data_IF_069538886449
#
_entry.id   IF_069538886449
#
_cell.length_a   1.000
_cell.length_b   1.000
_cell.length_c   1.000
_cell.angle_alpha   90.00
_cell.angle_beta   90.00
_cell.angle_gamma   90.00
#
_symmetry.space_group_name_H-M   'P 1'
#
loop_
_entity.id
_entity.type
_entity.pdbx_description
1 polymer ?
#
# COMPACT_ATOMS: atom_id res chain seq x y z
N UNK A 1 19.32 9.57 -16.03
CA UNK A 1 20.25 10.29 -14.54
C UNK A 1 19.75 10.69 -13.54
N UNK A 2 20.28 9.55 -12.82
CA UNK A 2 19.48 9.83 -11.82
C UNK A 2 19.49 11.29 -10.96
N UNK A 3 18.37 11.20 -9.76
CA UNK A 3 18.15 13.12 -9.29
C UNK A 3 17.11 12.73 -8.29
N UNK A 4 17.58 13.37 -6.93
CA UNK A 4 16.46 13.28 -5.88
C UNK A 4 15.05 14.19 -6.28
N UNK A 5 15.20 14.98 -7.24
CA UNK A 5 13.70 15.50 -7.90
C UNK A 5 12.73 14.42 -8.55
N UNK A 6 13.67 13.28 -8.82
CA UNK A 6 12.39 11.84 -9.26
C UNK A 6 11.57 11.66 -8.12
N UNK A 7 12.04 12.10 -6.83
CA UNK A 7 10.71 11.63 -5.71
C UNK A 7 9.98 12.70 -5.02
N UNK A 8 10.23 14.01 -5.76
CA UNK A 8 9.51 14.87 -4.81
C UNK A 8 8.00 15.01 -5.53
N UNK A 9 7.02 14.89 -4.62
CA UNK A 9 5.37 14.22 -4.77
C UNK A 9 5.13 12.91 -5.34
N UNK A 10 6.41 12.01 -5.48
CA UNK A 10 6.09 10.71 -5.60
C UNK A 10 5.21 10.21 -5.18
N UNK A 11 5.02 9.03 -5.18
CA UNK A 11 4.34 7.98 -4.80
C UNK A 11 4.70 6.50 -4.83
N UNK A 12 4.98 6.20 -3.48
CA UNK A 12 5.43 4.62 -3.26
C UNK A 12 4.66 3.26 -2.64
N UNK A 13 5.05 2.76 -2.53
CA UNK A 13 4.73 1.30 -1.77
C UNK A 13 5.66 0.16 -1.45
N UNK A 14 5.44 -0.76 -0.58
CA UNK A 14 6.04 -1.71 -0.22
C UNK A 14 4.77 -2.80 -0.88
N UNK A 15 5.93 -3.89 -1.20
CA UNK A 15 5.51 -5.39 -1.48
C UNK A 15 6.35 -6.57 -1.24
N UNK A 16 6.29 -7.09 0.11
CA UNK A 16 6.57 -8.01 1.28
C UNK A 16 6.61 -9.67 0.77
N UNK A 17 5.92 -9.97 -0.78
CA UNK A 17 5.92 -11.12 -0.73
C UNK A 17 5.34 -12.18 -0.48
N UNK A 18 4.59 -11.44 0.54
CA UNK A 18 3.01 -12.64 1.15
C UNK A 18 2.24 -12.86 0.26
N UNK A 19 1.85 -14.02 -0.38
CA UNK A 19 0.69 -14.78 -1.15
C UNK A 19 -0.28 -14.96 -0.21
N UNK A 20 -1.78 -14.43 -0.92
CA UNK A 20 -3.27 -14.59 -0.23
C UNK A 20 -3.69 -15.08 -1.35
N UNK A 21 -5.30 -15.24 -1.14
CA UNK A 21 -5.44 -16.24 -0.11
C UNK A 21 -4.15 -17.52 -0.17
N UNK A 22 -3.59 -18.05 1.18
CA UNK A 22 -2.95 -18.96 1.13
C UNK A 22 -3.28 -20.13 0.48
N UNK A 23 -1.64 -20.52 -0.17
CA UNK A 23 -2.31 -22.20 -0.90
C UNK A 23 -2.49 -21.42 -2.68
N UNK A 24 -2.46 -20.00 -3.17
CA UNK A 24 -2.56 -19.93 -4.05
C UNK A 24 -1.55 -19.86 -4.96
N UNK A 25 -1.16 -19.74 -6.22
CA UNK A 25 0.40 -18.90 -6.91
C UNK A 25 0.35 -17.54 -7.15
N UNK A 26 1.26 -17.25 -7.68
CA UNK A 26 1.68 -15.66 -8.21
C UNK A 26 0.16 -15.18 -9.22
N UNK A 27 0.07 -16.47 -10.29
CA UNK A 27 -0.59 -16.37 -11.22
C UNK A 27 -2.35 -16.42 -11.16
N UNK A 28 -2.63 -17.12 -9.86
CA UNK A 28 -3.71 -17.84 -9.42
C UNK A 28 -4.93 -16.23 -9.59
N UNK A 29 -5.87 -16.52 -10.27
CA UNK A 29 -7.14 -15.29 -10.51
C UNK A 29 -7.64 -14.60 -9.48
N UNK A 30 -7.60 -15.19 -8.16
CA UNK A 30 -7.66 -14.60 -6.94
C UNK A 30 -6.72 -14.09 -5.90
N UNK A 31 -5.33 -14.44 -6.62
CA UNK A 31 -4.35 -13.74 -5.06
C UNK A 31 -4.04 -12.36 -5.26
N UNK A 32 -3.85 -11.76 -4.50
CA UNK A 32 -3.06 -10.37 -4.00
C UNK A 32 -2.30 -9.68 -5.25
N UNK A 33 -1.43 -10.62 -5.88
CA UNK A 33 -0.68 -10.10 -7.20
C UNK A 33 -1.33 -10.06 -8.48
N UNK A 34 -2.21 -11.37 -8.85
CA UNK A 34 -2.94 -10.97 -9.75
C UNK A 34 -3.88 -9.82 -9.54
N UNK A 35 -4.26 -9.69 -8.76
CA UNK A 35 -5.24 -8.58 -8.22
C UNK A 35 -4.70 -6.93 -8.37
N UNK A 36 -3.11 -7.21 -8.16
CA UNK A 36 -2.04 -5.54 -8.60
C UNK A 36 -2.08 -5.50 -9.67
N UNK A 37 -2.49 -6.69 -10.30
CA UNK A 37 -2.00 -6.52 -11.73
C UNK A 37 -3.30 -6.01 -12.73
N UNK A 38 -4.50 -7.00 -12.11
CA UNK A 38 -5.57 -6.39 -12.83
C UNK A 38 -6.27 -5.00 -12.95
N UNK A 39 -5.63 -4.46 -11.69
CA UNK A 39 -6.34 -3.75 -11.07
C UNK A 39 -5.53 -2.24 -11.80
N UNK A 40 -4.41 -2.46 -11.85
CA UNK A 40 -3.17 -1.44 -12.50
C UNK A 40 -2.68 -0.83 -10.99
N UNK A 41 -2.36 -1.18 -10.55
CA UNK A 41 -1.64 -0.42 -8.93
C UNK A 41 -1.07 -0.11 -9.45
N UNK A 42 0.32 -1.26 -10.40
CA UNK A 42 1.79 -0.52 -10.72
C UNK A 42 1.96 0.96 -11.23
N UNK A 43 0.78 1.34 -12.05
CA UNK A 43 0.45 2.34 -13.25
C UNK A 43 0.25 3.37 -11.75
N UNK A 44 -0.02 3.22 -10.76
CA UNK A 44 -0.42 4.08 -10.19
C UNK A 44 0.54 4.98 -9.33
N UNK A 45 1.47 3.96 -9.30
CA UNK A 45 3.38 4.00 -8.07
C UNK A 45 4.30 4.87 -9.37
N UNK A 46 4.91 5.33 -8.33
CA UNK A 46 6.29 6.13 -9.08
C UNK A 46 7.62 5.50 -8.96
N UNK A 47 7.58 4.68 -7.53
CA UNK A 47 8.66 3.71 -7.16
C UNK A 47 7.84 2.44 -6.31
N UNK A 48 8.39 1.36 -6.08
CA UNK A 48 8.18 0.36 -5.23
C UNK A 48 9.32 -0.59 -4.67
N UNK A 49 9.15 -0.53 -3.42
CA UNK A 49 10.05 -1.64 -3.12
C UNK A 49 9.87 -2.59 -2.33
N UNK A 50 10.41 -3.75 -3.54
CA UNK A 50 9.73 -5.11 -3.34
C UNK A 50 10.61 -6.21 -2.01
N UNK A 51 10.19 -6.62 -1.32
CA UNK A 51 10.93 -7.48 0.04
C UNK A 51 10.67 -8.92 -0.72
N UNK A 52 11.55 -9.87 0.28
CA UNK A 52 13.17 -9.65 1.61
C UNK A 52 13.96 -9.63 0.99
N UNK A 53 14.94 -8.89 0.72
CA UNK A 53 16.17 -9.29 0.80
C UNK A 53 17.07 -9.06 2.29
N UNK A 54 18.03 -10.55 1.97
CA UNK A 54 19.31 -10.61 3.27
C UNK A 54 20.58 -10.50 2.30
N UNK A 55 21.46 -10.51 3.82
CA UNK A 55 22.81 -10.55 3.19
C UNK A 55 23.34 -11.86 3.22
N UNK A 56 23.83 -12.48 1.91
CA UNK A 56 24.85 -13.97 1.74
C UNK A 56 25.76 -13.41 2.43
N UNK A 57 26.31 -14.65 3.12
CA UNK A 57 27.86 -14.77 3.86
C UNK A 57 28.51 -16.07 3.88
N UNK A 58 27.72 -16.69 2.30
CA UNK A 58 28.38 -18.06 1.97
C UNK A 58 29.29 -17.78 1.82
N UNK A 59 29.84 -16.89 1.10
CA UNK A 59 31.18 -16.29 0.90
C UNK A 59 31.44 -15.44 1.36
N UNK A 60 32.97 -15.56 2.70
CA UNK A 60 32.82 -14.62 3.46
C UNK A 60 33.88 -13.56 3.33
N UNK A 61 34.27 -13.50 2.06
CA UNK A 61 35.39 -12.95 1.41
C UNK A 61 34.67 -12.14 0.24
N UNK A 62 33.52 -12.81 -0.38
CA UNK A 62 32.73 -11.89 -1.17
C UNK A 62 31.09 -12.20 -0.78
N UNK A 63 30.75 -10.85 0.47
CA UNK A 63 28.76 -11.15 0.76
C UNK A 63 28.64 -10.70 -0.37
N UNK A 64 27.56 -10.48 -0.35
CA UNK A 64 26.33 -10.23 -1.83
C UNK A 64 25.29 -10.17 -0.94
N UNK A 65 24.31 -9.83 -1.28
CA UNK A 65 22.64 -9.95 -0.87
C UNK A 65 21.99 -11.32 -1.88
N UNK A 66 20.75 -11.62 -1.52
CA UNK A 66 20.18 -13.14 -1.66
C UNK A 66 18.36 -12.38 -1.28
N UNK A 67 17.98 -13.85 -2.14
CA UNK A 67 16.06 -13.00 -1.79
C UNK A 67 15.78 -14.33 -1.61
N UNK A 68 14.83 -14.87 -0.85
CA UNK A 68 13.97 -15.74 -0.86
C UNK A 68 12.38 -15.56 -1.87
N UNK A 69 12.22 -13.96 -2.54
CA UNK A 69 11.39 -13.81 -3.63
C UNK A 69 11.49 -14.84 -4.31
N UNK A 70 10.86 -15.65 -4.86
CA UNK A 70 11.05 -16.19 -6.12
C UNK A 70 10.06 -15.76 -7.45
N UNK A 71 9.13 -14.76 -6.82
CA UNK A 71 8.56 -13.87 -7.72
C UNK A 71 8.90 -12.50 -8.29
N UNK A 72 10.33 -12.27 -7.81
CA UNK A 72 11.13 -11.00 -7.99
C UNK A 72 11.08 -10.82 -9.75
N UNK A 73 11.83 -12.04 -10.21
CA UNK A 73 11.71 -11.16 -11.90
C UNK A 73 10.20 -11.06 -12.67
N UNK A 74 9.19 -11.29 -12.29
CA UNK A 74 8.02 -11.30 -12.43
C UNK A 74 6.78 -10.14 -11.93
N UNK A 75 7.29 -9.95 -10.34
CA UNK A 75 7.03 -8.67 -10.17
C UNK A 75 7.78 -7.32 -10.96
N UNK A 76 8.99 -7.47 -11.26
CA UNK A 76 9.74 -6.50 -11.79
C UNK A 76 9.15 -5.77 -13.31
N UNK A 77 8.88 -7.24 -14.02
CA UNK A 77 8.36 -7.47 -15.27
C UNK A 77 6.89 -6.94 -15.09
N UNK A 78 5.92 -7.14 -14.35
CA UNK A 78 4.44 -6.44 -14.22
C UNK A 78 4.28 -5.54 -13.79
N UNK A 79 5.10 -4.82 -12.78
CA UNK A 79 5.38 -3.16 -12.53
C UNK A 79 5.97 -2.54 -13.85
N UNK A 80 6.60 -3.05 -14.62
CA UNK A 80 7.39 -2.01 -15.69
C UNK A 80 6.30 -2.64 -16.77
N UNK A 81 5.79 -3.27 -16.99
CA UNK A 81 4.66 -3.19 -17.94
C UNK A 81 3.16 -2.12 -18.20
N UNK A 82 2.97 -1.68 -16.52
CA UNK A 82 2.30 -0.75 -16.32
C UNK A 82 2.70 0.29 -16.11
N UNK A 83 4.18 0.61 -15.79
CA UNK A 83 4.58 1.41 -15.44
C UNK A 83 5.89 1.46 -15.88
N UNK A 84 6.48 1.76 -17.46
CA UNK A 84 8.06 1.78 -17.55
C UNK A 84 8.90 2.23 -17.12
N UNK A 85 8.66 3.50 -16.76
CA UNK A 85 9.10 4.76 -15.73
C UNK A 85 9.20 4.54 -13.92
N UNK A 86 8.98 3.18 -13.89
CA UNK A 86 8.69 3.16 -12.39
C UNK A 86 9.90 2.59 -11.36
N UNK A 87 10.61 3.41 -10.57
CA UNK A 87 11.54 2.91 -9.39
C UNK A 87 11.48 1.73 -9.01
N UNK A 88 12.11 1.00 -8.89
CA UNK A 88 11.91 -0.63 -8.12
C UNK A 88 13.32 -0.66 -7.47
N UNK A 89 13.32 -0.86 -6.41
CA UNK A 89 14.18 -1.19 -5.25
C UNK A 89 13.94 -2.82 -4.85
N UNK A 90 15.10 -2.86 -3.99
CA UNK A 90 15.13 -4.52 -3.43
C UNK A 90 15.36 -3.74 -1.98
N UNK A 91 13.70 -4.61 -0.83
CA UNK A 91 14.02 -3.77 0.18
C UNK A 91 15.27 -4.90 1.50
N UNK A 92 15.35 -4.05 1.98
CA UNK A 92 16.68 -5.11 2.99
C UNK A 92 15.79 -5.26 4.06
N UNK A 93 15.97 -7.12 4.40
CA UNK A 93 14.57 -7.14 5.94
C UNK A 93 15.67 -6.66 7.03
N UNK A 94 14.92 -6.40 7.69
CA UNK A 94 15.03 -6.21 9.58
C UNK A 94 15.28 -7.79 10.22
N UNK A 95 16.58 -8.27 10.41
CA UNK A 95 16.43 -8.92 11.46
C UNK A 95 18.23 -8.96 12.26
N UNK A 96 18.31 -9.53 13.44
CA UNK A 96 19.47 -9.49 14.27
C UNK A 96 20.18 -9.85 13.52
N UNK A 97 20.28 -10.97 12.63
CA UNK A 97 21.24 -12.09 11.69
C UNK A 97 21.96 -10.52 10.61
N UNK A 98 21.10 -10.28 9.79
CA UNK A 98 21.70 -9.04 9.15
C UNK A 98 22.22 -8.28 9.51
N UNK A 99 22.04 -7.41 10.81
CA UNK A 99 22.83 -6.63 11.42
C UNK A 99 24.05 -7.48 12.03
N UNK A 100 23.90 -8.18 12.39
CA UNK A 100 25.28 -9.11 12.52
C UNK A 100 26.36 -9.49 11.46
N UNK A 101 26.13 -9.30 10.44
CA UNK A 101 26.26 -10.05 9.25
C UNK A 101 27.07 -8.40 8.56
N UNK A 102 26.54 -7.67 8.75
CA UNK A 102 26.76 -6.21 8.21
C UNK A 102 27.89 -5.86 9.00
N UNK A 103 27.40 -6.18 10.65
CA UNK A 103 28.67 -5.47 11.61
C UNK A 103 29.99 -6.04 11.26
N UNK A 104 29.82 -7.56 10.70
CA UNK A 104 31.49 -8.09 10.52
C UNK A 104 31.65 -7.11 9.15
N UNK A 105 31.15 -7.56 8.52
CA UNK A 105 31.37 -6.71 6.74
C UNK A 105 31.46 -5.34 7.06
N UNK A 106 31.01 -4.49 7.67
CA UNK A 106 31.76 -2.83 7.66
C UNK A 106 33.05 -2.53 8.59
N UNK A 107 33.11 -3.33 9.64
CA UNK A 107 34.36 -3.40 10.26
C UNK A 107 35.61 -4.08 9.35
N UNK A 108 35.39 -4.46 8.45
CA UNK A 108 36.37 -4.63 7.21
C UNK A 108 36.62 -4.05 6.55
N UNK A 109 36.83 -2.32 5.73
CA UNK A 109 37.08 -1.80 5.00
C UNK A 109 37.17 -2.50 3.15
N UNK A 110 37.76 -3.38 3.50
CA UNK A 110 38.41 -3.91 2.04
C UNK A 110 36.88 -4.97 1.93
N UNK A 111 36.25 -5.36 2.89
CA UNK A 111 35.35 -6.03 2.74
C UNK A 111 33.57 -5.20 2.70
N UNK A 112 33.74 -4.63 3.09
CA UNK A 112 32.91 -3.07 2.97
C UNK A 112 32.57 -2.53 1.37
N UNK A 113 33.60 -2.81 0.61
CA UNK A 113 33.95 -2.14 -0.68
C UNK A 113 33.61 -2.92 -1.18
N UNK A 114 34.18 -4.15 -0.78
CA UNK A 114 33.42 -5.40 -1.99
C UNK A 114 31.72 -5.79 -2.02
N UNK A 115 31.44 -6.03 -1.13
CA UNK A 115 29.82 -6.07 -0.70
C UNK A 115 29.08 -4.69 -1.15
N UNK A 116 29.46 -4.06 -1.11
CA UNK A 116 28.85 -2.64 -1.68
C UNK A 116 28.88 -2.27 -3.48
N UNK A 117 30.01 -3.62 -4.34
CA UNK A 117 30.27 -3.42 -5.14
C UNK A 117 29.21 -4.54 -5.71
N UNK A 118 29.07 -5.50 -4.59
CA UNK A 118 28.04 -6.61 -5.06
C UNK A 118 26.60 -7.08 -5.03
N UNK A 119 26.93 -5.19 -3.98
CA UNK A 119 25.05 -5.38 -3.98
C UNK A 119 24.81 -4.19 -5.50
N UNK A 120 25.44 -3.36 -5.75
CA UNK A 120 25.29 -2.70 -7.38
C UNK A 120 25.09 -4.02 -7.98
N UNK A 121 25.68 -4.29 -8.45
CA UNK A 121 25.60 -6.04 -9.55
C UNK A 121 24.45 -6.57 -9.41
N UNK A 122 24.16 -7.21 -8.03
CA UNK A 122 22.79 -7.52 -7.64
C UNK A 122 22.01 -6.74 -8.60
N UNK A 123 21.88 -6.08 -8.16
CA UNK A 123 20.81 -4.76 -8.74
C UNK A 123 20.40 -4.87 -10.10
N UNK A 124 21.72 -4.87 -10.62
CA UNK A 124 21.46 -4.68 -11.94
C UNK A 124 21.12 -6.04 -12.32
N UNK A 125 21.48 -7.30 -12.06
CA UNK A 125 21.24 -8.34 -12.75
C UNK A 125 19.77 -8.81 -12.68
N UNK A 126 19.16 -8.05 -11.52
CA UNK A 126 17.53 -8.24 -10.99
C UNK A 126 16.69 -7.29 -11.34
N UNK A 127 17.38 -6.62 -12.32
CA UNK A 127 16.71 -5.68 -12.95
C UNK A 127 15.91 -4.26 -12.41
N UNK A 128 16.70 -4.03 -11.05
CA UNK A 128 16.22 -3.04 -9.67
C UNK A 128 16.47 -1.81 -10.22
N UNK A 129 16.65 -0.92 -9.40
CA UNK A 129 17.09 0.50 -9.75
C UNK A 129 17.36 1.21 -8.49
N UNK A 130 17.42 0.57 -7.35
CA UNK A 130 18.13 0.83 -6.12
C UNK A 130 17.72 -0.03 -5.09
N UNK A 131 18.34 0.37 -3.82
CA UNK A 131 18.46 -0.14 -2.25
C UNK A 131 17.75 0.24 -1.40
N UNK A 132 16.90 -0.22 -0.93
CA UNK A 132 15.76 0.08 0.66
C UNK A 132 16.02 -0.59 1.52
N UNK A 133 16.68 0.04 2.50
CA UNK A 133 17.00 -0.44 3.80
C UNK A 133 15.96 -0.23 4.82
N UNK A 134 15.87 -1.45 5.08
CA UNK A 134 14.63 -0.85 6.25
C UNK A 134 15.32 -0.96 7.86
N UNK A 135 15.20 0.08 7.99
CA UNK A 135 16.18 0.62 9.22
C UNK A 135 15.58 0.54 10.62
N UNK A 136 15.12 -0.49 11.52
CA UNK A 136 14.61 -0.89 12.58
C UNK A 136 15.59 -1.54 13.47
N UNK A 137 16.82 -0.72 13.61
CA UNK A 137 17.69 -1.10 14.59
C UNK A 137 17.64 -1.68 15.85
N UNK A 138 18.14 -2.86 15.75
CA UNK A 138 18.16 -3.68 17.47
C UNK A 138 18.87 -2.97 18.39
N UNK A 139 18.96 -3.50 19.66
CA UNK A 139 19.87 -2.92 20.59
C UNK A 139 21.10 -3.07 20.71
N UNK A 140 21.56 -4.15 20.00
CA UNK A 140 22.89 -4.09 19.58
C UNK A 140 23.42 -4.13 17.96
N UNK A 141 22.28 -3.39 17.10
CA UNK A 141 22.76 -3.01 16.19
C UNK A 141 23.88 -2.19 15.41
N UNK A 142 23.50 -1.43 14.45
CA UNK A 142 24.78 -0.84 13.91
C UNK A 142 25.16 0.85 14.63
N UNK A 143 26.11 1.40 14.79
CA UNK A 143 26.72 2.24 15.19
C UNK A 143 26.76 3.31 14.36
N UNK A 144 26.44 4.38 14.88
CA UNK A 144 26.42 5.89 14.15
C UNK A 144 27.75 5.78 12.87
N UNK A 145 28.55 5.59 13.48
CA UNK A 145 30.16 5.32 12.58
C UNK A 145 29.33 4.36 11.50
N UNK A 146 29.75 3.30 12.34
CA UNK A 146 28.95 2.08 11.16
C UNK A 146 27.78 2.35 10.32
N UNK A 147 27.11 3.04 10.15
CA UNK A 147 25.99 3.35 9.80
C UNK A 147 26.58 4.17 8.55
N UNK A 148 27.19 5.55 8.89
CA UNK A 148 28.03 6.37 7.94
C UNK A 148 29.34 5.49 7.27
N UNK A 149 29.75 4.67 7.52
CA UNK A 149 30.78 3.84 6.32
C UNK A 149 29.87 2.64 5.59
N UNK A 150 28.74 2.74 5.93
CA UNK A 150 27.91 1.95 5.14
C UNK A 150 27.64 2.68 3.85
N UNK A 151 26.39 3.77 4.48
CA UNK A 151 25.77 4.34 3.60
C UNK A 151 27.07 4.91 2.37
N UNK A 152 27.93 5.72 2.97
CA UNK A 152 28.84 6.24 2.11
C UNK A 152 29.83 5.12 0.76
N UNK A 153 29.88 3.84 1.60
CA UNK A 153 30.37 2.79 0.70
C UNK A 153 29.73 2.44 -0.29
N UNK A 154 27.84 2.43 0.08
CA UNK A 154 27.00 2.36 -0.92
C UNK A 154 26.90 3.25 -1.84
N UNK A 155 26.97 4.54 -0.87
CA UNK A 155 26.73 5.66 -2.41
C UNK A 155 28.02 6.33 -3.49
N UNK A 156 29.32 5.22 -3.13
CA UNK A 156 30.23 5.31 -3.64
C UNK A 156 30.30 4.47 -4.89
N UNK A 157 29.44 3.29 -4.68
CA UNK A 157 29.39 1.97 -5.22
C UNK A 157 28.13 2.60 -6.45
N UNK A 158 27.33 3.10 -5.76
CA UNK A 158 26.06 3.44 -6.52
C UNK A 158 26.44 4.36 -7.62
N UNK A 159 27.04 5.52 -7.49
CA UNK A 159 27.00 6.92 -8.63
C UNK A 159 25.91 7.38 -8.29
N UNK A 160 25.79 7.57 -10.12
CA UNK A 160 24.42 8.54 -10.59
C UNK A 160 23.87 7.21 -11.03
N UNK A 161 24.15 5.65 -10.76
CA UNK A 161 23.30 4.78 -11.83
C UNK A 161 21.76 4.05 -11.00
N UNK A 162 22.33 3.90 -9.35
CA UNK A 162 21.23 3.63 -8.14
C UNK A 162 20.84 4.36 -7.87
N UNK A 163 19.76 4.32 -6.95
CA UNK A 163 19.01 4.74 -6.09
C UNK A 163 19.52 4.13 -4.34
N UNK A 164 19.38 5.00 -3.26
CA UNK A 164 19.37 4.37 -2.17
C UNK A 164 18.44 5.04 -1.19
N UNK A 165 17.84 4.51 -0.65
CA UNK A 165 16.57 4.70 0.37
C UNK A 165 16.74 4.44 1.60
N UNK A 166 16.65 4.84 2.46
CA UNK A 166 16.07 4.25 3.71
C UNK A 166 14.60 4.03 4.65
N UNK A 167 14.62 3.35 5.07
CA UNK A 167 12.84 3.35 5.49
C UNK A 167 13.13 2.91 7.24
N UNK A 168 12.46 4.08 7.75
CA UNK A 168 12.78 4.28 9.09
C UNK A 168 11.94 4.55 10.20
N UNK A 169 11.66 4.01 11.27
CA UNK A 169 10.67 4.45 12.53
C UNK A 169 11.67 5.03 13.39
N UNK A 170 11.09 6.52 14.47
CA UNK A 170 11.85 6.63 15.26
C UNK A 170 11.30 5.95 16.67
N UNK A 171 10.53 4.89 17.01
CA UNK A 171 9.86 4.15 17.86
C UNK A 171 11.23 3.14 18.27
N UNK A 172 10.18 2.06 18.98
CA UNK A 172 10.88 0.72 19.84
C UNK A 172 12.24 0.31 18.47
N UNK A 173 11.63 0.35 17.32
CA UNK A 173 12.40 -0.69 16.29
C UNK A 173 13.57 0.73 15.07
N UNK A 174 13.21 1.76 15.44
CA UNK A 174 13.71 2.78 14.93
C UNK A 174 14.44 3.41 16.11
N UNK A 175 16.31 3.11 15.51
CA UNK A 175 16.97 4.33 16.48
C UNK A 175 17.41 5.17 15.60
N UNK A 176 16.78 6.73 16.04
CA UNK A 176 17.43 7.61 15.04
C UNK A 176 18.83 8.60 15.38
N UNK A 177 19.23 7.97 16.99
CA UNK A 177 20.66 8.25 17.27
C UNK A 177 21.63 7.64 16.50
N UNK A 178 21.08 6.05 15.88
CA UNK A 178 22.24 5.33 14.98
C UNK A 178 22.49 5.97 13.30
N UNK A 179 21.43 6.90 12.94
CA UNK A 179 21.70 7.29 11.71
C UNK A 179 22.89 8.42 11.55
N UNK A 180 23.80 8.07 10.72
CA UNK A 180 24.76 9.20 10.49
C UNK A 180 23.89 10.02 9.16
N UNK A 181 23.80 11.40 9.96
CA UNK A 181 23.06 12.33 9.22
C UNK A 181 23.58 12.58 8.03
N UNK A 182 25.04 13.18 8.53
CA UNK A 182 26.07 13.56 6.82
C UNK A 182 25.92 12.30 5.90
N UNK A 183 26.10 11.03 6.10
CA UNK A 183 26.22 10.52 5.63
C UNK A 183 24.87 10.09 4.73
N UNK A 184 23.68 9.90 5.64
CA UNK A 184 22.05 10.15 5.05
C UNK A 184 22.04 11.17 3.78
N UNK A 185 22.09 12.31 4.35
CA UNK A 185 22.07 13.56 3.31
C UNK A 185 23.31 13.83 1.86
N UNK A 186 24.41 12.89 2.23
CA UNK A 186 24.92 12.77 1.11
C UNK A 186 24.38 11.91 -0.03
N UNK A 187 24.02 10.55 0.61
CA UNK A 187 23.99 9.69 -0.39
C UNK A 187 22.34 9.28 -0.51
N UNK A 188 21.64 9.08 0.65
CA UNK A 188 20.38 8.81 0.37
C UNK A 188 19.52 9.78 -0.49
N UNK A 189 18.83 9.05 -1.61
CA UNK A 189 17.80 9.90 -1.81
C UNK A 189 16.74 10.11 -1.68
N UNK A 190 15.94 9.08 -1.02
CA UNK A 190 14.63 9.59 -0.69
C UNK A 190 14.37 8.31 1.28
N UNK A 191 13.88 9.03 1.84
CA UNK A 191 13.60 8.74 3.29
C UNK A 191 13.03 8.78 3.84
N UNK A 192 11.98 7.52 3.80
CA UNK A 192 10.50 6.94 4.19
C UNK A 192 10.59 6.93 5.36
N UNK A 193 9.46 7.56 6.18
CA UNK A 193 9.26 7.33 7.47
C UNK A 193 8.15 6.43 7.60
N UNK A 194 8.29 5.23 8.49
CA UNK A 194 7.48 4.64 9.12
C UNK A 194 6.36 5.17 10.16
N UNK A 195 5.92 5.99 9.53
CA UNK A 195 4.99 6.95 10.33
C UNK A 195 4.16 6.23 11.14
N UNK A 196 3.68 5.12 11.13
CA UNK A 196 2.74 4.44 11.84
C UNK A 196 3.78 4.23 13.41
N UNK A 197 4.83 3.89 13.52
CA UNK A 197 5.58 3.99 13.83
C UNK A 197 6.54 5.05 14.95
N UNK A 198 6.29 6.51 14.13
CA UNK A 198 7.01 7.70 14.73
C UNK A 198 5.80 8.20 15.14
N UNK A 199 6.15 9.31 16.09
CA UNK A 199 4.90 9.88 16.98
C UNK A 199 5.67 11.09 16.61
N UNK A 200 6.69 11.69 16.27
CA UNK A 200 7.13 13.11 15.91
C UNK A 200 7.74 12.93 14.88
N UNK A 201 7.95 13.14 13.86
CA UNK A 201 8.64 13.11 12.73
C UNK A 201 9.71 14.40 12.73
N UNK A 202 9.85 15.43 13.70
CA UNK A 202 10.80 16.37 13.76
C UNK A 202 11.92 16.32 14.63
N UNK A 203 11.73 15.01 14.87
CA UNK A 203 13.11 14.10 15.50
C UNK A 203 14.18 13.67 15.10
N UNK A 204 13.96 13.68 13.62
CA UNK A 204 14.92 13.62 12.13
C UNK A 204 15.61 14.91 11.58
N UNK A 205 14.80 15.67 11.83
CA UNK A 205 15.32 17.10 11.41
C UNK A 205 16.14 17.70 12.64
N UNK A 206 15.67 17.37 14.17
CA UNK A 206 16.25 17.84 15.05
C UNK A 206 17.88 16.57 14.93
N UNK A 207 17.82 15.35 14.86
CA UNK A 207 18.79 14.97 14.28
C UNK A 207 19.97 15.73 13.16
N UNK A 208 19.62 16.31 12.48
CA UNK A 208 19.84 17.10 11.18
C UNK A 208 19.93 15.77 10.03
N UNK A 209 19.08 15.61 9.90
CA UNK A 209 18.48 14.91 8.50
C UNK A 209 17.55 15.87 7.83
N UNK A 210 18.53 15.90 6.27
CA UNK A 210 17.80 17.40 5.39
C UNK A 210 15.78 16.77 5.54
N UNK A 211 15.43 17.75 5.27
CA UNK A 211 13.79 17.67 6.13
C UNK A 211 13.39 17.38 4.10
N UNK A 212 13.85 17.87 3.18
CA UNK A 212 13.67 17.48 1.73
C UNK A 212 13.95 15.72 1.43
N UNK A 213 14.21 14.95 2.33
CA UNK A 213 14.68 13.70 1.89
C UNK A 213 13.67 13.26 2.60
N UNK A 214 12.70 13.49 3.69
CA UNK A 214 11.72 12.85 4.02
C UNK A 214 10.45 12.77 3.39
N UNK A 215 9.71 11.60 3.76
CA UNK A 215 8.56 11.01 2.98
C UNK A 215 7.63 10.58 3.94
N UNK A 216 6.48 10.15 4.08
CA UNK A 216 5.30 9.94 4.59
C UNK A 216 5.07 8.67 4.35
N UNK A 217 5.57 7.32 5.16
CA UNK A 217 4.71 6.52 5.20
C UNK A 217 3.55 6.24 5.40
N UNK A 218 2.40 5.65 5.34
CA UNK A 218 0.82 5.00 5.47
C UNK A 218 1.09 3.68 5.74
N UNK A 219 0.36 3.74 7.00
CA UNK A 219 -0.29 2.31 7.37
C UNK A 219 -1.89 1.83 7.12
N UNK A 220 -1.32 1.20 5.65
CA UNK A 220 -2.69 0.69 5.06
C UNK A 220 -3.03 -0.77 5.27
N UNK A 221 -2.29 -1.54 5.88
CA UNK A 221 -2.65 -3.05 6.60
C UNK A 221 -3.42 -3.06 8.08
N UNK A 222 -3.42 -2.00 8.10
CA UNK A 222 -3.85 -1.21 9.87
C UNK A 222 -5.22 -0.69 9.87
N UNK A 223 -5.96 -0.32 7.97
CA UNK A 223 -6.88 0.23 7.75
C UNK A 223 -6.80 1.99 8.03
N UNK A 224 -5.69 2.28 7.87
CA UNK A 224 -5.37 3.66 7.50
C UNK A 224 -5.71 4.39 6.07
N UNK A 225 -7.07 5.28 5.63
CA UNK A 225 -7.04 5.25 4.66
C UNK A 225 -6.38 6.20 3.75
N UNK A 226 -6.39 6.57 2.35
CA UNK A 226 -5.26 6.90 1.27
C UNK A 226 -5.94 8.77 1.68
N UNK A 227 -7.22 9.17 2.33
CA UNK A 227 -7.84 10.52 2.76
C UNK A 227 -6.85 11.32 3.80
N UNK A 228 -6.94 10.11 5.27
CA UNK A 228 -6.12 10.43 6.20
C UNK A 228 -5.08 10.71 5.81
N UNK A 229 -3.97 9.69 5.20
CA UNK A 229 -2.81 9.34 4.96
C UNK A 229 -2.74 10.93 3.92
N UNK A 230 -3.05 11.27 3.01
CA UNK A 230 -2.53 12.66 2.34
C UNK A 230 -3.47 14.08 2.80
N UNK A 231 -3.89 13.82 4.19
CA UNK A 231 -3.98 15.06 4.74
C UNK A 231 -2.68 15.19 5.68
N UNK A 232 -2.37 13.99 6.09
CA UNK A 232 -1.18 13.91 7.27
C UNK A 232 0.56 14.58 5.89
N UNK A 233 0.29 14.28 4.75
CA UNK A 233 1.16 14.69 3.72
C UNK A 233 1.14 15.74 3.76
N UNK A 234 -0.02 16.74 3.63
CA UNK A 234 0.03 17.72 3.80
C UNK A 234 0.16 18.27 4.87
N UNK A 235 -0.03 18.04 5.42
CA UNK A 235 -0.11 19.11 7.21
C UNK A 235 1.52 19.11 7.51
N UNK A 236 2.39 18.07 6.67
CA UNK A 236 4.24 18.04 7.07
C UNK A 236 4.40 17.99 8.34
N UNK A 237 5.34 18.32 8.44
CA UNK A 237 6.71 18.25 9.90
C UNK A 237 6.86 19.62 10.09
N UNK A 238 6.06 19.73 11.47
CA UNK A 238 6.39 20.84 12.33
C UNK A 238 7.50 20.73 13.30
N UNK A 239 8.44 21.85 12.49
CA UNK A 239 9.66 21.89 13.43
C UNK A 239 10.36 23.43 13.89
N UNK A 240 10.32 24.35 15.20
CA UNK A 240 10.69 25.25 15.61
C UNK A 240 9.86 26.21 14.39
N UNK A 241 8.26 25.63 14.75
CA UNK A 241 7.59 27.01 14.23
C UNK A 241 7.40 27.31 12.64
N UNK A 242 8.56 25.97 11.70
CA UNK A 242 7.86 26.19 10.51
C UNK A 242 7.22 24.83 10.08
N UNK A 243 6.76 24.87 9.24
CA UNK A 243 6.33 23.29 8.10
C UNK A 243 7.64 22.99 7.25
N UNK A 244 7.68 21.83 7.39
CA UNK A 244 8.43 21.15 6.13
C UNK A 244 7.29 20.28 5.40
N UNK A 245 7.40 20.36 4.29
CA UNK A 245 6.97 19.29 3.17
C UNK A 245 7.04 18.20 3.40
N UNK A 246 6.51 17.02 3.20
CA UNK A 246 7.52 15.81 2.68
C UNK A 246 7.42 15.44 1.11
N UNK A 247 8.76 14.67 1.16
CA UNK A 247 9.30 14.72 -0.25
C UNK A 247 7.80 13.42 -1.04
N UNK A 248 7.77 12.73 -0.32
CA UNK A 248 7.23 11.01 -1.01
C UNK A 248 5.94 10.91 0.22
N UNK A 249 4.97 9.93 -0.82
CA UNK A 249 4.09 9.10 0.24
C UNK A 249 3.84 8.11 -0.30
N UNK A 250 4.41 6.76 0.58
CA UNK A 250 4.73 5.54 0.64
C UNK A 250 3.75 4.68 1.29
N UNK A 251 2.75 3.59 1.12
CA UNK A 251 2.24 2.90 1.60
C UNK A 251 2.26 1.45 2.21
N UNK A 252 2.37 1.26 3.59
CA UNK A 252 2.29 -0.55 3.74
C UNK A 252 0.81 -0.61 4.18
N UNK A 253 0.94 -1.93 3.73
CA UNK A 253 1.88 -2.11 2.66
C UNK A 253 0.37 -3.06 1.15
N UNK A 254 0.71 -3.33 -0.43
CA UNK A 254 -0.39 -3.65 -0.73
C UNK A 254 -0.32 -5.39 -0.77
N UNK A 255 0.08 -6.39 0.07
CA UNK A 255 0.28 -8.01 -0.01
C UNK A 255 -0.16 -8.13 1.45
N UNK A 256 -0.63 -7.97 2.32
CA UNK A 256 -0.94 -8.62 4.05
C UNK A 256 -2.24 -9.27 3.19
N UNK A 257 -3.24 -9.44 4.62
CA UNK A 257 -4.21 -10.47 4.42
C UNK A 257 -5.17 -9.24 4.24
N UNK A 258 -5.12 -7.97 4.69
CA UNK A 258 -6.01 -6.92 4.14
C UNK A 258 -5.84 -6.41 2.59
N UNK A 259 -4.84 -6.95 1.93
CA UNK A 259 -4.78 -6.55 0.31
C UNK A 259 -5.96 -5.88 0.12
N UNK A 260 -7.03 -6.47 -0.03
CA UNK A 260 -8.21 -5.52 -1.05
C UNK A 260 -8.60 -4.15 -0.46
N UNK A 261 -8.66 -4.20 1.00
CA UNK A 261 -8.47 -2.60 1.14
C UNK A 261 -7.32 -2.06 0.91
N UNK A 262 -5.95 -2.44 0.99
CA UNK A 262 -5.04 -1.77 1.00
C UNK A 262 -4.37 -1.14 -0.75
N UNK A 263 -5.13 -2.26 -1.53
CA UNK A 263 -4.70 -1.62 -2.95
C UNK A 263 -5.61 -1.07 -3.83
N UNK A 264 -7.32 -1.05 -2.45
CA UNK A 264 -8.46 -0.16 -3.19
C UNK A 264 -7.47 1.50 -2.36
N UNK A 265 -7.19 1.54 -1.47
CA UNK A 265 -6.73 3.20 -0.93
C UNK A 265 -5.09 3.03 -1.77
N UNK A 266 -4.68 2.22 -2.25
CA UNK A 266 -3.39 2.77 -3.09
C UNK A 266 -3.83 3.48 -4.42
N UNK A 267 -4.93 3.27 -5.16
CA UNK A 267 -5.91 3.61 -6.02
C UNK A 267 -6.21 5.12 -5.87
N UNK A 268 -6.36 5.00 -4.76
CA UNK A 268 -7.26 6.34 -4.37
C UNK A 268 -6.35 7.20 -3.81
N UNK A 269 -4.93 7.06 -3.72
CA UNK A 269 -3.88 7.98 -3.08
C UNK A 269 -3.65 8.77 -4.16
N UNK A 270 -3.49 8.86 -5.47
CA UNK A 270 -2.90 10.13 -6.17
C UNK A 270 -3.72 11.52 -6.32
N UNK A 271 -5.16 10.91 -6.31
CA UNK A 271 -6.31 12.07 -6.49
C UNK A 271 -6.21 12.54 -5.22
N UNK A 272 -5.95 12.00 -4.11
CA UNK A 272 -6.27 12.55 -2.70
C UNK A 272 -5.35 13.74 -2.50
N UNK A 273 -3.68 13.18 -3.05
CA UNK A 273 -2.73 13.97 -3.26
C UNK A 273 -2.54 15.79 -4.37
N UNK A 274 -3.03 15.12 -5.05
CA UNK A 274 -3.22 15.97 -6.36
C UNK A 274 -4.61 16.78 -6.19
N UNK A 275 -5.75 16.53 -5.92
CA UNK A 275 -7.10 17.40 -5.76
C UNK A 275 -7.81 17.13 -4.35
N UNK A 276 -7.36 16.55 -3.44
CA UNK A 276 -7.99 15.91 -2.40
C UNK A 276 -9.78 16.30 -2.46
N UNK A 277 -10.23 14.75 -3.41
CA UNK A 277 -11.70 14.37 -3.47
C UNK A 277 -11.79 14.35 -2.52
N UNK A 278 -12.99 14.48 -1.84
CA UNK A 278 -14.00 14.28 -0.46
C UNK A 278 -14.71 13.10 -1.31
N UNK A 279 -14.90 12.57 -2.51
CA UNK A 279 -14.93 11.46 -3.18
C UNK A 279 -14.51 10.74 -4.20
N UNK A 280 -14.41 9.33 -4.38
CA UNK A 280 -13.75 8.89 -5.03
C UNK A 280 -14.48 7.61 -5.85
N UNK A 281 -14.60 7.34 -7.35
CA UNK A 281 -15.60 6.55 -7.66
C UNK A 281 -14.26 5.51 -7.86
N UNK A 282 -15.72 4.16 -7.76
CA UNK A 282 -14.51 3.01 -8.18
C UNK A 282 -15.82 1.94 -9.39
N UNK A 283 -14.96 1.34 -10.34
CA UNK A 283 -15.48 0.74 -11.25
C UNK A 283 -14.93 -1.12 -10.99
N UNK A 284 -16.21 -2.00 -10.41
CA UNK A 284 -15.27 -3.06 -10.49
C UNK A 284 -15.57 -3.75 -12.17
N UNK A 285 -16.68 -3.12 -12.91
CA UNK A 285 -16.61 -4.25 -14.16
C UNK A 285 -15.26 -4.08 -15.18
N UNK A 286 -14.53 -3.04 -14.95
CA UNK A 286 -13.06 -2.99 -15.48
C UNK A 286 -12.35 -4.07 -15.52
N UNK A 287 -12.27 -4.76 -13.96
CA UNK A 287 -11.26 -6.14 -13.87
C UNK A 287 -12.34 -7.18 -14.66
N UNK A 288 -13.60 -7.00 -14.75
CA UNK A 288 -14.20 -8.48 -15.20
C UNK A 288 -13.92 -8.13 -16.99
N UNK A 289 -14.05 -7.22 -17.22
CA UNK A 289 -13.82 -7.37 -18.87
C UNK A 289 -12.23 -7.62 -19.39
N UNK A 290 -11.30 -7.55 -18.74
CA UNK A 290 -10.39 -8.39 -19.03
C UNK A 290 -9.81 -9.93 -18.82
N UNK A 291 -11.28 -10.36 -18.21
CA UNK A 291 -11.16 -11.77 -18.02
C UNK A 291 -11.67 -12.54 -18.62
N UNK A 292 -11.59 -13.58 -19.18
CA UNK A 292 -11.91 -14.74 -20.30
C UNK A 292 -13.05 -15.22 -20.06
N UNK A 293 -13.08 -15.95 -18.61
CA UNK A 293 -13.95 -17.00 -18.02
C UNK A 293 -14.93 -15.89 -17.05
N UNK A 294 -16.79 -15.67 -18.02
CA UNK A 294 -17.84 -15.02 -17.48
C UNK A 294 -18.13 -15.45 -15.72
N UNK A 295 -18.05 -14.58 -15.27
CA UNK A 295 -18.28 -14.74 -13.19
C UNK A 295 -19.48 -14.15 -13.29
N UNK A 296 -19.93 -14.72 -12.08
CA UNK A 296 -21.42 -14.00 -11.36
C UNK A 296 -20.97 -14.01 -9.74
N UNK A 297 -21.48 -12.66 -9.10
CA UNK A 297 -21.22 -13.02 -8.02
C UNK A 297 -21.60 -14.03 -7.12
N UNK A 298 -20.55 -14.67 -6.39
CA UNK A 298 -20.60 -15.50 -5.31
C UNK A 298 -20.90 -15.70 -4.13
N UNK A 299 -20.38 -13.99 -3.78
CA UNK A 299 -20.66 -13.55 -1.66
C UNK A 299 -20.65 -12.19 -2.45
N UNK A 300 -20.64 -11.77 -1.04
CA UNK A 300 -21.06 -9.90 -0.63
C UNK A 300 -20.41 -10.14 0.63
N UNK A 301 -19.51 -9.10 0.93
CA UNK A 301 -19.21 -8.59 2.40
C UNK A 301 -19.41 -7.15 2.34
N UNK A 302 -20.51 -6.59 3.44
CA UNK A 302 -20.56 -5.44 3.57
C UNK A 302 -20.14 -4.98 5.35
N UNK A 303 -19.61 -4.16 5.04
CA UNK A 303 -19.17 -3.69 6.44
C UNK A 303 -20.22 -2.48 6.63
N UNK A 304 -20.81 -2.53 8.00
CA UNK A 304 -21.60 -1.59 8.58
C UNK A 304 -21.62 -1.18 9.84
N UNK A 305 -22.03 0.33 10.13
CA UNK A 305 -22.15 0.45 11.61
C UNK A 305 -23.71 1.35 11.38
N UNK A 306 -23.03 3.16 11.63
CA UNK A 306 -24.05 4.15 11.68
C UNK A 306 -25.28 4.02 9.73
N UNK A 307 -24.15 3.78 9.29
CA UNK A 307 -24.45 3.79 7.83
C UNK A 307 -23.57 2.53 7.08
N UNK A 308 -23.81 2.09 5.80
CA UNK A 308 -22.87 1.66 4.72
C UNK A 308 -21.52 1.72 4.84
N UNK A 309 -20.39 1.00 5.51
CA UNK A 309 -19.15 1.90 5.25
C UNK A 309 -17.92 1.21 4.33
N UNK A 310 -18.35 -0.10 3.89
CA UNK A 310 -17.99 -0.49 2.63
C UNK A 310 -18.37 -1.52 1.92
N UNK A 311 -18.01 -2.28 0.44
CA UNK A 311 -18.78 -3.58 0.10
C UNK A 311 -17.71 -3.92 -0.51
N UNK A 312 -17.57 -5.27 -0.43
CA UNK A 312 -16.81 -6.06 -1.31
C UNK A 312 -16.89 -7.50 -2.04
N UNK A 313 -16.86 -7.94 -3.09
CA UNK A 313 -17.62 -8.88 -3.78
C UNK A 313 -16.29 -10.17 -3.96
N UNK A 314 -17.20 -10.95 -4.16
CA UNK A 314 -16.43 -12.39 -4.64
C UNK A 314 -17.25 -12.78 -5.72
N UNK A 315 -16.57 -12.97 -6.83
CA UNK A 315 -17.55 -13.71 -8.08
C UNK A 315 -16.59 -14.84 -9.02
N UNK A 316 -17.43 -15.94 -9.18
CA UNK A 316 -16.63 -17.15 -9.27
C UNK A 316 -17.52 -17.45 -10.83
N UNK A 317 -16.79 -18.84 -11.45
CA UNK A 317 -17.28 -19.08 -12.82
C UNK A 317 -18.25 -20.17 -12.34
N UNK A 318 -19.24 -20.23 -13.42
CA UNK A 318 -20.68 -21.00 -12.76
C UNK A 318 -19.96 -22.60 -12.83
N UNK A 319 -18.74 -23.55 -12.92
CA UNK A 319 -18.24 -24.38 -12.62
C UNK A 319 -17.41 -24.37 -10.96
N UNK A 320 -16.89 -23.17 -10.63
CA UNK A 320 -16.85 -22.89 -9.36
C UNK A 320 -14.62 -22.75 -9.95
N UNK A 321 -14.63 -23.40 -11.01
CA UNK A 321 -13.00 -23.44 -11.27
C UNK A 321 -12.09 -21.69 -11.13
N UNK A 322 -12.83 -20.97 -11.29
CA UNK A 322 -12.43 -19.59 -11.73
C UNK A 322 -12.77 -18.20 -10.21
N UNK A 323 -12.24 -18.20 -9.07
CA UNK A 323 -13.03 -17.41 -8.01
C UNK A 323 -11.64 -16.05 -8.12
N UNK A 324 -12.84 -14.77 -8.42
CA UNK A 324 -11.99 -13.41 -7.75
C UNK A 324 -12.76 -12.88 -6.94
N UNK A 325 -11.58 -12.65 -6.15
CA UNK A 325 -12.13 -11.46 -4.70
C UNK A 325 -12.06 -9.82 -5.51
N UNK A 326 -12.89 -8.79 -5.84
CA UNK A 326 -13.10 -7.82 -5.77
C UNK A 326 -12.22 -6.99 -4.86
N UNK A 327 -11.56 -5.62 -5.16
CA UNK A 327 -11.53 -4.89 -3.93
C UNK A 327 -12.42 -4.50 -2.98
N UNK A 328 -12.08 -4.06 -1.85
CA UNK A 328 -13.06 -3.62 -0.70
C UNK A 328 -12.91 -2.06 -1.28
N UNK A 329 -14.70 -1.40 -1.65
CA UNK A 329 -14.70 -0.18 -1.50
C UNK A 329 -15.40 0.42 -0.55
N UNK A 330 -14.75 1.35 0.00
CA UNK A 330 -15.26 2.23 1.40
C UNK A 330 -14.01 2.08 2.37
N UNK A 331 -14.57 2.78 3.74
CA UNK A 331 -13.92 2.54 4.92
C UNK A 331 -13.68 0.86 5.72
N UNK A 332 -13.20 1.22 6.72
CA UNK A 332 -12.40 0.31 7.57
C UNK A 332 -13.89 0.39 8.61
N UNK A 333 -14.62 1.22 8.82
CA UNK A 333 -15.37 1.49 9.79
C UNK A 333 -16.38 0.37 10.21
N UNK A 334 -17.21 0.32 10.77
CA UNK A 334 -18.47 -0.44 11.38
C UNK A 334 -17.94 -1.97 11.26
N UNK A 335 -18.76 -2.87 11.66
CA UNK A 335 -18.42 -4.22 11.56
C UNK A 335 -18.75 -5.47 10.16
N UNK A 336 -17.85 -5.97 9.46
CA UNK A 336 -18.45 -6.69 8.55
C UNK A 336 -18.97 -7.66 9.02
N UNK A 337 -20.32 -8.11 7.97
CA UNK A 337 -21.36 -8.99 8.41
C UNK A 337 -20.38 -10.68 7.64
N UNK A 338 -20.86 -11.66 7.91
CA UNK A 338 -20.08 -12.90 7.72
C UNK A 338 -20.70 -12.91 5.70
N UNK A 339 -19.99 -13.34 4.85
CA UNK A 339 -20.58 -13.40 3.59
C UNK A 339 -21.82 -13.77 3.39
N UNK A 340 -22.30 -13.15 2.51
CA UNK A 340 -23.55 -13.21 2.35
C UNK A 340 -23.41 -14.22 0.79
N UNK A 341 -23.89 -15.50 0.74
CA UNK A 341 -24.03 -16.30 -0.07
C UNK A 341 -25.11 -16.03 -1.24
N UNK A 342 -24.26 -16.13 -2.72
CA UNK A 342 -25.31 -15.66 -3.81
C UNK A 342 -25.86 -17.02 -4.42
N UNK A 343 -26.21 -17.65 -4.73
CA UNK A 343 -26.72 -18.71 -5.17
C UNK A 343 -27.43 -18.59 -6.75
N UNK A 344 -26.50 -18.88 -7.78
CA UNK A 344 -27.71 -18.41 -8.76
C UNK A 344 -27.63 -16.99 -9.25
N UNK A 345 -26.49 -16.10 -8.90
CA UNK A 345 -26.25 -14.77 -9.51
C UNK A 345 -27.88 -14.17 -8.61
N UNK A 346 -26.79 -12.85 -8.72
CA UNK A 346 -27.73 -11.86 -8.20
C UNK A 346 -28.42 -10.80 -9.08
N UNK A 347 -29.71 -10.97 -8.75
CA UNK A 347 -30.86 -10.61 -9.35
C UNK A 347 -31.68 -8.92 -9.17
N UNK A 348 -31.73 -9.42 -7.99
CA UNK A 348 -32.11 -7.77 -7.20
C UNK A 348 -31.90 -7.64 -5.73
N UNK A 349 -31.34 -6.36 -5.51
CA UNK A 349 -31.32 -6.26 -4.33
C UNK A 349 -32.08 -4.60 -3.84
N UNK A 350 -32.11 -3.39 -2.69
CA UNK A 350 -32.39 -2.92 -2.61
C UNK A 350 -31.54 -1.91 -1.69
N UNK A 351 -31.08 -0.53 -1.77
CA UNK A 351 -30.04 0.35 -0.99
C UNK A 351 -31.12 1.56 -1.11
N UNK A 352 -30.98 2.09 0.77
CA UNK A 352 -31.54 2.93 1.29
C UNK A 352 -30.66 4.23 0.93
N UNK A 353 -30.46 5.33 0.24
CA UNK A 353 -29.82 7.16 0.37
C UNK A 353 -30.25 7.85 1.77
N UNK A 354 -29.40 8.41 1.87
CA UNK A 354 -29.86 9.55 2.53
C UNK A 354 -28.78 10.74 2.80
N UNK A 355 -28.87 11.35 3.92
CA UNK A 355 -27.96 12.76 4.42
C UNK A 355 -27.28 12.14 5.94
N UNK A 356 -26.28 11.73 5.83
CA UNK A 356 -25.24 11.52 7.24
C UNK A 356 -24.32 12.82 7.54
N UNK A 357 -24.40 13.35 8.38
CA UNK A 357 -23.11 14.64 8.60
C UNK A 357 -23.65 15.54 7.71
N UNK A 358 -24.67 16.23 6.95
CA UNK A 358 -24.38 16.56 5.69
C UNK A 358 -23.95 15.82 4.65
N UNK A 359 -23.46 14.89 4.12
CA UNK A 359 -22.96 14.18 3.17
C UNK A 359 -24.30 12.87 2.84
N UNK A 360 -24.11 13.05 1.41
CA UNK A 360 -25.31 11.79 0.55
C UNK A 360 -24.63 10.16 0.92
N UNK A 361 -24.76 9.47 1.65
CA UNK A 361 -24.36 8.34 1.85
C UNK A 361 -25.30 7.39 1.43
N UNK A 362 -25.03 5.79 1.42
CA UNK A 362 -25.92 4.61 1.24
C UNK A 362 -25.96 4.11 2.61
N UNK A 363 -27.05 4.74 3.30
CA UNK A 363 -27.38 4.29 4.55
C UNK A 363 -28.08 2.58 5.26
N UNK A 364 -27.99 2.00 3.68
CA UNK A 364 -28.50 0.74 4.27
C UNK A 364 -28.77 -0.44 2.67
N UNK A 365 -27.83 -1.25 2.54
CA UNK A 365 -27.94 -2.19 1.83
C UNK A 365 -28.93 -3.49 1.95
N UNK A 366 -30.16 -3.37 1.35
CA UNK A 366 -30.66 -4.88 1.89
C UNK A 366 -30.21 -6.44 0.37
N UNK A 367 -30.06 -6.92 0.85
CA UNK A 367 -29.65 -8.50 -0.11
C UNK A 367 -30.29 -9.76 0.43
N UNK A 368 -30.89 -10.49 0.07
CA UNK A 368 -31.49 -11.47 0.21
C UNK A 368 -32.59 -11.50 1.37
N UNK A 369 -33.26 -10.42 1.20
CA UNK A 369 -34.07 -9.91 2.91
C UNK A 369 -33.74 -9.59 3.96
N UNK A 370 -32.21 -9.59 3.91
CA UNK A 370 -31.32 -8.96 4.89
C UNK A 370 -30.58 -7.68 4.69
N UNK A 371 -31.19 -6.94 5.69
CA UNK A 371 -30.17 -5.37 5.65
C UNK A 371 -29.21 -4.96 6.16
N UNK A 372 -28.26 -4.43 5.63
CA UNK A 372 -27.12 -4.08 6.27
C UNK A 372 -26.96 -2.42 6.09
N UNK A 373 -26.88 -1.83 7.77
CA UNK A 373 -27.04 -2.28 8.81
C UNK A 373 -28.60 -2.66 9.18
N UNK A 374 -28.74 -3.12 9.96
CA UNK A 374 -30.60 -4.05 10.09
C UNK A 374 -31.48 -2.86 10.25
N UNK A 375 -31.53 -1.63 10.74
CA UNK A 375 -32.36 -0.48 10.31
C UNK A 375 -31.27 0.77 9.84
N UNK A 376 -32.22 1.48 9.38
CA UNK A 376 -31.70 2.72 9.13
C UNK A 376 -31.32 3.94 10.09
N UNK A 377 -30.15 4.27 10.48
CA UNK A 377 -29.87 5.04 11.54
C UNK A 377 -30.43 6.45 11.86
N UNK A 378 -31.41 6.39 12.72
CA UNK A 378 -32.03 7.72 13.02
C UNK A 378 -31.43 9.45 12.46
N UNK A 379 -30.26 9.22 12.75
CA UNK A 379 -29.32 10.39 12.18
C UNK A 379 -29.55 10.88 10.78
N UNK A 380 -29.93 9.77 9.87
CA UNK A 380 -29.65 10.09 8.64
C UNK A 380 -31.09 10.67 8.23
N UNK A 381 -31.07 11.94 7.32
CA UNK A 381 -31.98 12.51 7.16
C UNK A 381 -32.41 12.45 5.34
N UNK A 382 -33.60 12.57 5.23
CA UNK A 382 -34.38 12.15 4.07
C UNK A 382 -33.88 11.07 3.53
N UNK A 383 -34.44 10.05 4.11
CA UNK A 383 -33.77 8.75 3.58
C UNK A 383 -34.56 8.19 2.28
N UNK A 384 -34.10 7.41 1.40
CA UNK A 384 -34.70 7.56 -0.34
C UNK A 384 -34.57 6.10 -0.15
N UNK A 385 -35.50 4.99 -0.21
CA UNK A 385 -35.14 3.58 -1.01
C UNK A 385 -35.43 3.63 -2.40
N UNK A 386 -34.34 2.76 -3.01
CA UNK A 386 -34.09 2.53 -4.38
C UNK A 386 -34.08 0.83 -4.31
N UNK A 387 -34.80 0.66 -5.28
CA UNK A 387 -35.32 -1.20 -5.99
C UNK A 387 -34.32 -1.05 -7.18
N UNK A 388 -33.75 -2.48 -7.03
CA UNK A 388 -32.89 -2.69 -7.97
C UNK A 388 -33.43 -4.13 -8.67
N UNK A 389 -33.39 -4.03 -9.78
CA UNK A 389 -33.77 -5.62 -10.61
C UNK A 389 -32.87 -5.74 -11.80
N UNK A 390 -32.30 -6.63 -12.05
CA UNK A 390 -31.57 -7.17 -13.41
C UNK A 390 -32.56 -7.33 -14.51
N UNK A 391 -32.01 -6.74 -15.23
CA UNK A 391 -33.14 -7.39 -16.84
C UNK A 391 -33.45 -8.48 -17.09
N UNK A 392 -34.39 -9.06 -17.88
CA UNK A 392 -34.65 -10.07 -17.65
C UNK A 392 -33.45 -11.57 -18.50
N UNK A 393 -33.26 -12.45 -18.09
CA UNK A 393 -32.05 -13.13 -18.32
C UNK A 393 -30.43 -12.52 -17.73
N UNK A 394 -30.94 -11.54 -17.07
CA UNK A 394 -29.23 -10.79 -16.68
C UNK A 394 -29.09 -11.13 -15.06
N UNK A 395 -27.96 -10.85 -14.73
CA UNK A 395 -27.33 -10.78 -13.33
C UNK A 395 -27.03 -9.58 -13.09
N UNK A 396 -26.63 -9.41 -11.90
CA UNK A 396 -25.88 -8.29 -11.33
C UNK A 396 -24.34 -9.04 -10.97
N UNK A 397 -23.85 -8.99 -11.84
CA UNK A 397 -22.40 -9.37 -12.07
C UNK A 397 -21.11 -8.27 -11.18
N UNK A 398 -21.43 -7.48 -10.87
CA UNK A 398 -20.38 -6.31 -10.20
C UNK A 398 -21.18 -5.01 -9.61
N UNK A 399 -20.38 -4.01 -9.14
CA UNK A 399 -20.38 -2.90 -8.78
C UNK A 399 -19.85 -2.01 -9.10
N UNK A 400 -20.34 -0.40 -9.73
CA UNK A 400 -19.58 0.48 -9.99
C UNK A 400 -20.23 1.94 -8.81
N UNK A 401 -19.49 2.51 -8.71
CA UNK A 401 -20.16 3.72 -7.70
C UNK A 401 -19.43 4.91 -7.02
N UNK A 402 -19.29 4.91 -5.73
CA UNK A 402 -18.65 6.24 -4.94
C UNK A 402 -18.25 5.99 -3.64
N UNK A 403 -17.43 5.93 -3.11
CA UNK A 403 -17.13 6.44 -2.05
C UNK A 403 -17.20 7.59 -0.99
N UNK A 404 -17.58 7.82 -0.14
CA UNK A 404 -17.29 9.50 0.40
C UNK A 404 -16.82 9.70 1.66
N UNK A 405 -15.83 10.78 2.10
CA UNK A 405 -15.36 11.08 3.64
C UNK A 405 -16.78 11.90 3.86
N UNK A 406 -16.57 11.47 5.68
CA UNK A 406 -17.77 11.94 6.05
C UNK A 406 -16.96 12.61 7.92
N UNK A 407 -17.07 13.23 7.96
CA UNK A 407 -16.60 14.39 8.91
C UNK A 407 -17.85 13.87 10.13
N UNK A 408 -17.35 13.51 11.36
CA UNK A 408 -17.77 13.16 12.47
C UNK A 408 -18.11 14.28 13.43
N UNK A 409 -19.27 14.36 13.95
CA UNK A 409 -19.66 15.02 15.15
C UNK A 409 -18.51 14.62 16.55
N UNK A 410 -17.63 15.83 16.95
CA UNK A 410 -16.70 15.05 17.97
C UNK A 410 -15.24 14.98 17.05
N UNK A 411 -15.02 15.16 15.96
CA UNK A 411 -13.75 15.51 15.67
C UNK A 411 -12.90 14.40 14.56
N UNK A 412 -13.92 12.80 14.72
CA UNK A 412 -12.89 12.10 14.28
C UNK A 412 -13.68 11.90 12.58
N UNK A 413 -13.90 10.87 11.56
CA UNK A 413 -14.17 11.23 10.35
C UNK A 413 -14.06 9.40 10.28
N UNK A 414 -15.17 9.13 8.88
CA UNK A 414 -14.85 7.91 8.18
C UNK A 414 -15.08 8.00 6.49
N UNK A 415 -14.63 6.44 6.15
CA UNK A 415 -15.22 6.22 4.91
C UNK A 415 -16.26 5.41 5.05
N UNK A 416 -17.59 5.91 4.20
CA UNK A 416 -18.79 5.21 3.72
C UNK A 416 -18.93 5.10 2.38
N UNK A 417 -19.66 4.56 1.66
CA UNK A 417 -20.50 4.30 0.47
C UNK A 417 -21.84 5.68 0.31
N UNK A 418 -21.23 6.35 -0.70
CA UNK A 418 -21.92 7.89 -1.45
C UNK A 418 -23.01 6.85 -2.68
N UNK A 419 -22.38 6.10 -3.26
CA UNK A 419 -23.41 5.94 -4.80
C UNK A 419 -22.64 4.02 -4.66
N UNK A 420 -24.09 3.60 -5.15
CA UNK A 420 -23.29 1.79 -5.71
C UNK A 420 -24.58 1.99 -6.84
N UNK A 421 -23.86 1.33 -7.85
CA UNK A 421 -24.49 0.92 -9.22
C UNK A 421 -24.25 -0.08 -10.05
N UNK A 422 -25.22 -0.79 -10.22
CA UNK A 422 -25.38 -2.39 -10.68
C UNK A 422 -24.71 -2.52 -11.78
N UNK A 423 -23.81 -3.49 -11.94
CA UNK A 423 -23.28 -3.44 -13.56
C UNK A 423 -24.03 -4.96 -14.09
N UNK A 424 -24.75 -5.08 -15.06
CA UNK A 424 -25.38 -6.10 -15.31
C UNK A 424 -24.38 -6.74 -16.67
N UNK A 425 -24.31 -8.20 -16.41
CA UNK A 425 -23.62 -8.84 -17.25
C UNK A 425 -25.03 -10.49 -18.06
#
# INVERSE_FOLDING_TARGET
MKTRANFTGAIGAWLTNELHPKGATYSSPNSNFSSIKLNGIYGTLDYLSIGWFGVDMSNPTSPTLQTSNTYLAQQVADARAQNPDIIIFGLLAYTNQIFTDLQTIINTPALLTTFANNVASFLGNNGLNGFDIDWEQPTSGLSQKQCGDWLNALGAAFGDTYYLAVSASSNQYGNVQNLNAAAVNANVDVFNLQSYWVSDPSVFIQHGINADLLGYGAYFESGVTALYASQQYAAGIQYQGQQYPYQTMMSWRLDSSNWPFEQSQQLSMRPYMTSRPNVVPFDDSAILKVQTTPTLIQSIVIRSGDVVDAIQCTNASSDGSYVVQLLQHGGDGGSANNPINITNGLTAFSYVTGNWYGQQVIAQITINGASYPASVNPSVSNPQTHQVTAPAGKSIIAFSGQTQYVNLAGGGFTWVLAQLNPVFG
#
